data_IF_616275672371
#
_entry.id   IF_616275672371
#
_cell.length_a   1.000
_cell.length_b   1.000
_cell.length_c   1.000
_cell.angle_alpha   90.00
_cell.angle_beta   90.00
_cell.angle_gamma   90.00
#
_symmetry.space_group_name_H-M   'P 1'
#
loop_
_entity.id
_entity.type
_entity.pdbx_description
1 polymer ?
#
# COMPACT_ATOMS: atom_id res chain seq x y z
N UNK A 1 0.65 -14.56 13.73
CA UNK A 1 1.61 -13.55 14.20
C UNK A 1 0.53 -12.56 14.46
N UNK A 2 1.50 -11.82 15.56
CA UNK A 2 0.51 -11.28 16.20
C UNK A 2 -0.66 -10.05 15.69
N UNK A 3 0.10 -9.37 14.91
CA UNK A 3 -0.70 -8.25 14.48
C UNK A 3 -0.66 -8.19 12.89
N UNK A 4 -2.04 -8.16 12.32
CA UNK A 4 -2.05 -7.98 10.87
C UNK A 4 -3.20 -6.60 10.39
N UNK A 5 -2.99 -6.36 9.20
CA UNK A 5 -3.90 -5.78 8.62
C UNK A 5 -4.90 -6.60 8.33
N UNK A 6 -6.52 -6.26 7.59
CA UNK A 6 -7.68 -7.05 7.44
C UNK A 6 -7.03 -7.16 5.71
N UNK A 7 -7.77 -8.14 5.41
CA UNK A 7 -7.83 -8.72 4.08
C UNK A 7 -8.34 -8.28 3.12
N UNK A 8 -8.43 -7.66 1.82
CA UNK A 8 -8.92 -6.43 1.18
C UNK A 8 -10.81 -6.94 1.01
N UNK A 9 -10.62 -8.58 1.38
CA UNK A 9 -11.72 -9.22 0.07
C UNK A 9 -10.96 -10.60 -0.38
N UNK A 10 -12.25 -11.26 -0.89
CA UNK A 10 -11.68 -12.37 -1.85
C UNK A 10 -11.60 -11.81 -3.49
N UNK A 11 -10.68 -13.03 -4.06
CA UNK A 11 -10.59 -13.38 -5.61
C UNK A 11 -12.00 -13.10 -6.53
N UNK A 12 -11.84 -11.87 -7.19
CA UNK A 12 -10.73 -11.23 -7.84
C UNK A 12 -10.82 -9.76 -7.29
N UNK A 13 -11.35 -9.66 -6.34
CA UNK A 13 -11.95 -7.79 -5.89
C UNK A 13 -10.83 -7.85 -4.60
N UNK A 14 -10.35 -8.51 -4.31
CA UNK A 14 -8.70 -8.10 -2.84
C UNK A 14 -7.45 -7.97 -3.89
N UNK A 15 -7.38 -6.66 -3.03
CA UNK A 15 -5.65 -6.32 -2.85
C UNK A 15 -4.60 -7.45 -3.31
N UNK A 16 -4.89 -7.95 -2.52
CA UNK A 16 -3.73 -9.42 -2.31
C UNK A 16 -2.31 -8.99 -1.05
N UNK A 17 -2.59 -7.60 -0.67
CA UNK A 17 -1.71 -7.24 -0.16
C UNK A 17 -2.05 -7.65 1.39
N UNK A 18 -1.49 -7.77 2.53
CA UNK A 18 -1.20 -7.50 3.82
C UNK A 18 -0.57 -7.83 4.60
N UNK A 19 -0.32 -6.78 5.85
CA UNK A 19 0.94 -6.47 6.38
C UNK A 19 1.04 -6.96 7.67
N UNK A 20 2.06 -7.86 7.60
CA UNK A 20 2.10 -8.29 9.49
C UNK A 20 2.75 -7.52 9.97
N UNK A 21 3.08 -7.26 11.37
CA UNK A 21 3.60 -6.83 12.59
C UNK A 21 4.27 -7.43 13.76
N UNK A 22 5.40 -8.30 13.73
CA UNK A 22 5.78 -9.25 15.14
C UNK A 22 6.66 -8.30 16.22
N UNK A 23 6.81 -6.95 16.24
CA UNK A 23 7.36 -6.44 16.93
C UNK A 23 5.98 -6.03 17.89
N UNK A 24 6.82 -6.04 19.24
CA UNK A 24 6.26 -6.48 20.82
C UNK A 24 5.32 -5.37 20.86
N UNK A 25 5.15 -3.75 20.12
CA UNK A 25 4.49 -2.81 19.67
C UNK A 25 3.00 -2.92 19.15
N UNK A 26 1.66 -2.60 19.37
CA UNK A 26 0.87 -2.89 19.01
C UNK A 26 0.47 -1.49 17.83
N UNK A 27 0.19 -1.95 16.56
CA UNK A 27 -0.37 -1.25 16.12
C UNK A 27 -0.99 0.04 15.89
N UNK A 28 -1.20 1.10 16.31
CA UNK A 28 -2.38 2.05 16.51
C UNK A 28 -3.74 2.35 16.08
N UNK A 29 -3.40 2.11 14.48
CA UNK A 29 -4.22 2.37 13.62
C UNK A 29 -4.06 1.68 12.43
N UNK A 30 -5.07 0.87 11.79
CA UNK A 30 -4.86 0.52 10.51
C UNK A 30 -5.73 0.28 9.29
N UNK A 31 -5.67 0.97 8.33
CA UNK A 31 -6.82 1.51 7.23
C UNK A 31 -6.06 1.10 5.78
N UNK A 32 -7.16 1.18 4.52
CA UNK A 32 -6.79 0.60 3.69
C UNK A 32 -7.41 1.63 2.52
N UNK A 33 -6.66 1.97 1.62
CA UNK A 33 -7.39 2.86 0.39
C UNK A 33 -7.63 1.68 -0.46
N UNK A 34 -8.91 2.63 -1.56
CA UNK A 34 -9.34 1.60 -2.57
C UNK A 34 -9.30 2.94 -3.66
N UNK A 35 -9.42 1.81 -5.25
CA UNK A 35 -9.52 2.51 -5.73
C UNK A 35 -8.11 2.95 -6.84
N UNK A 36 -7.07 2.05 -6.82
CA UNK A 36 -6.03 2.23 -7.94
C UNK A 36 -6.85 1.73 -9.39
N UNK A 37 -6.05 2.24 -10.03
CA UNK A 37 -6.15 2.43 -11.38
C UNK A 37 -5.22 1.05 -12.20
N UNK A 38 -5.73 0.13 -12.75
CA UNK A 38 -5.36 -0.66 -13.66
C UNK A 38 -5.62 -0.99 -15.35
N UNK A 39 -4.72 -1.05 -16.15
CA UNK A 39 -4.71 -1.63 -17.40
C UNK A 39 -5.40 -2.63 -17.94
N UNK A 40 -6.62 -2.15 -18.57
CA UNK A 40 -7.44 -2.77 -19.01
C UNK A 40 -7.20 -4.04 -20.02
N UNK A 41 -6.19 -4.28 -20.79
CA UNK A 41 -5.14 -5.02 -21.43
C UNK A 41 -5.02 -6.12 -20.87
N UNK A 42 -4.59 -5.98 -19.41
CA UNK A 42 -4.31 -7.35 -18.46
C UNK A 42 -3.87 -7.01 -16.85
N UNK A 43 -5.26 -6.27 -16.31
CA UNK A 43 -4.83 -5.62 -15.23
C UNK A 43 -4.43 -6.41 -14.23
N UNK A 44 -3.39 -6.07 -13.26
CA UNK A 44 -2.19 -7.42 -12.80
C UNK A 44 -2.84 -6.66 -10.87
N UNK A 45 -3.59 -4.89 -11.02
CA UNK A 45 -4.02 -4.89 -10.05
C UNK A 45 -5.72 -4.66 -10.05
N UNK A 46 -6.14 -5.23 -8.75
CA UNK A 46 -7.71 -4.75 -8.42
C UNK A 46 -8.39 -3.45 -8.10
N UNK A 47 -9.09 -2.57 -8.90
CA UNK A 47 -9.47 -1.74 -9.14
C UNK A 47 -10.06 -1.36 -7.68
N UNK A 48 -10.50 -2.65 -7.18
CA UNK A 48 -11.24 -2.45 -5.60
C UNK A 48 -10.09 -2.42 -4.59
N UNK A 49 -8.64 -2.92 -4.86
CA UNK A 49 -7.45 -3.00 -4.25
C UNK A 49 -6.85 -1.28 -4.30
N UNK A 50 -6.39 -1.48 -3.38
CA UNK A 50 -5.39 -0.12 -2.83
C UNK A 50 -4.21 -0.61 -1.66
N UNK A 51 -3.72 0.82 -1.55
CA UNK A 51 -2.47 0.65 -0.17
C UNK A 51 -3.05 0.06 1.07
N UNK A 52 -2.49 -0.54 1.91
CA UNK A 52 -2.85 -0.85 3.24
C UNK A 52 -1.35 0.42 4.17
N UNK A 53 -2.47 1.25 5.07
CA UNK A 53 -1.65 2.39 5.72
C UNK A 53 -1.85 1.72 7.33
N UNK A 54 -0.99 1.43 8.35
CA UNK A 54 -0.61 1.42 9.48
C UNK A 54 0.05 2.28 10.20
N UNK A 55 -0.31 2.75 11.49
CA UNK A 55 0.68 3.52 12.53
C UNK A 55 1.18 2.46 13.44
N UNK A 56 2.42 1.84 13.76
CA UNK A 56 3.23 1.51 14.52
C UNK A 56 3.92 2.58 15.17
N UNK A 57 3.62 2.26 16.74
CA UNK A 57 4.24 3.21 18.01
C UNK A 57 5.78 1.89 18.09
N UNK A 58 6.64 3.01 18.31
CA UNK A 58 8.17 2.12 18.78
C UNK A 58 8.32 2.95 19.91
N UNK A 59 8.38 2.11 21.14
CA UNK A 59 8.54 2.65 22.52
C UNK A 59 7.18 3.91 22.64
N UNK A 60 7.60 4.65 23.45
CA UNK A 60 6.54 5.98 23.88
C UNK A 60 6.53 7.13 23.17
N UNK A 61 7.79 6.60 21.91
CA UNK A 61 8.06 8.65 21.78
C UNK A 61 8.06 8.34 20.31
N UNK A 62 8.31 7.03 19.39
CA UNK A 62 8.15 7.14 18.25
C UNK A 62 7.01 6.28 17.35
N UNK A 63 7.10 6.53 16.24
CA UNK A 63 6.15 6.38 15.42
C UNK A 63 6.53 5.98 14.05
N UNK A 64 6.49 5.27 13.45
CA UNK A 64 6.55 4.89 11.82
C UNK A 64 5.07 4.49 11.15
N UNK A 65 4.64 5.31 10.80
CA UNK A 65 3.73 5.02 9.19
C UNK A 65 4.19 4.16 8.12
N UNK A 66 3.35 3.27 8.39
CA UNK A 66 4.16 1.89 7.48
C UNK A 66 2.68 1.88 6.16
N UNK A 67 3.46 1.99 4.91
CA UNK A 67 2.28 1.91 3.17
C UNK A 67 2.83 0.83 2.78
N UNK A 68 2.35 -0.04 2.23
CA UNK A 68 1.97 -0.95 1.64
C UNK A 68 1.61 -1.40 0.66
N UNK A 69 1.67 -1.83 -0.72
CA UNK A 69 1.08 -1.57 -1.90
C UNK A 69 1.99 -2.73 -3.58
N UNK A 70 0.83 -3.35 -3.83
CA UNK A 70 1.41 -3.30 -4.90
C UNK A 70 0.46 -2.95 -5.87
N UNK A 71 1.64 -2.23 -7.22
CA UNK A 71 1.43 -1.04 -8.42
C UNK A 71 1.21 -2.29 -9.64
N UNK A 72 0.32 -1.45 -10.42
CA UNK A 72 0.73 -1.70 -11.77
C UNK A 72 1.67 -2.60 -12.39
N UNK A 73 1.61 -3.68 -13.15
CA UNK A 73 3.15 -4.63 -13.39
C UNK A 73 2.78 -4.63 -15.02
N UNK A 74 3.65 -4.92 -15.65
CA UNK A 74 3.38 -4.76 -17.47
C UNK A 74 4.82 -3.60 -17.53
N UNK A 75 4.88 -3.55 -19.13
CA UNK A 75 5.70 -3.03 -20.18
C UNK A 75 5.41 -2.45 -21.06
N UNK A 76 3.86 -2.44 -21.39
CA UNK A 76 3.21 -1.57 -22.19
C UNK A 76 3.05 0.07 -21.16
N UNK A 77 2.64 1.36 -22.74
CA UNK A 77 2.77 2.34 -22.32
C UNK A 77 1.61 2.71 -21.31
N UNK A 78 0.74 2.25 -21.46
CA UNK A 78 -0.22 2.26 -20.29
C UNK A 78 -0.21 1.76 -19.16
N UNK A 79 0.85 0.57 -18.69
CA UNK A 79 0.95 0.24 -17.28
C UNK A 79 2.08 1.40 -16.89
N UNK A 80 2.87 2.21 -17.66
CA UNK A 80 3.44 3.52 -17.29
C UNK A 80 2.73 4.39 -16.38
N UNK A 81 1.84 4.62 -16.90
CA UNK A 81 0.56 5.73 -16.66
C UNK A 81 -0.20 5.17 -15.82
N UNK A 82 -0.77 3.60 -15.46
CA UNK A 82 -1.06 2.83 -14.72
C UNK A 82 -0.79 2.84 -12.91
N UNK A 83 1.01 2.84 -13.16
CA UNK A 83 1.91 2.98 -11.79
C UNK A 83 2.13 4.42 -11.55
N UNK A 84 1.97 5.48 -12.28
CA UNK A 84 1.83 6.58 -11.76
C UNK A 84 0.72 7.20 -11.12
N UNK A 85 -0.10 6.78 -11.47
CA UNK A 85 -1.63 6.88 -10.91
C UNK A 85 -1.42 6.23 -9.85
N UNK A 86 -1.02 4.83 -9.80
CA UNK A 86 -1.07 4.00 -8.54
C UNK A 86 -0.47 4.67 -7.67
N UNK A 87 1.06 5.12 -7.59
CA UNK A 87 1.98 5.95 -6.67
C UNK A 87 1.34 6.75 -6.09
N UNK A 88 0.30 7.81 -6.70
CA UNK A 88 -0.33 9.30 -6.33
C UNK A 88 -1.22 8.49 -5.07
N UNK A 89 -1.76 7.16 -5.40
CA UNK A 89 -2.95 6.74 -3.95
C UNK A 89 -1.98 6.27 -2.90
N UNK A 90 -0.48 5.84 -3.12
CA UNK A 90 0.23 5.60 -1.73
C UNK A 90 0.73 7.29 -1.05
N UNK A 91 0.69 7.97 -2.26
CA UNK A 91 1.95 9.65 -1.90
C UNK A 91 0.43 10.27 -1.11
N UNK A 92 -0.91 10.43 -1.63
CA UNK A 92 -1.81 11.24 -1.09
C UNK A 92 -2.51 10.61 0.27
N UNK A 93 -2.29 9.69 0.98
CA UNK A 93 -2.06 9.90 2.42
C UNK A 93 -1.03 9.64 2.99
N UNK A 94 0.03 9.74 2.64
CA UNK A 94 1.31 10.29 3.48
C UNK A 94 1.26 11.61 3.43
N UNK A 95 0.65 12.10 2.29
CA UNK A 95 0.51 13.81 2.52
C UNK A 95 -0.46 14.04 3.45
N UNK A 96 -1.96 13.32 3.67
CA UNK A 96 -2.75 14.11 4.15
C UNK A 96 -2.89 13.43 5.73
N UNK A 97 -1.41 12.71 6.33
CA UNK A 97 -1.85 11.51 7.84
C UNK A 97 -0.35 11.42 8.60
N UNK A 98 0.83 11.81 7.24
CA UNK A 98 1.87 11.29 8.20
C UNK A 98 2.63 12.60 8.53
N UNK A 99 2.67 13.98 7.83
CA UNK A 99 2.95 14.86 8.15
C UNK A 99 3.74 15.26 9.34
N UNK A 100 5.55 15.18 9.40
CA UNK A 100 6.57 15.13 10.85
C UNK A 100 6.93 13.80 11.01
N UNK A 101 6.11 12.21 10.95
CA UNK A 101 6.19 11.42 11.18
C UNK A 101 7.34 11.00 10.30
N UNK A 102 8.12 9.70 10.85
CA UNK A 102 8.85 8.83 10.21
C UNK A 102 7.87 7.86 9.20
N UNK A 103 8.20 7.70 8.07
CA UNK A 103 6.89 6.86 6.69
C UNK A 103 8.07 6.26 6.51
N UNK A 104 7.48 4.29 6.36
CA UNK A 104 8.20 3.36 5.52
C UNK A 104 7.09 3.02 4.50
N UNK A 105 7.62 3.54 2.93
CA UNK A 105 6.45 3.09 1.87
C UNK A 105 7.40 1.40 1.18
N UNK A 106 6.08 0.10 1.46
CA UNK A 106 7.47 -1.06 0.89
C UNK A 106 5.73 -1.70 0.15
N UNK A 107 6.47 -2.59 -0.27
CA UNK A 107 5.77 -3.41 -1.43
C UNK A 107 6.09 -3.82 -2.71
N UNK A 108 5.68 -3.77 -3.76
CA UNK A 108 5.82 -4.21 -4.91
C UNK A 108 5.95 -3.49 -5.55
N UNK A 109 6.39 -1.88 -5.98
CA UNK A 109 6.24 -0.83 -7.35
C UNK A 109 6.15 -1.18 -8.98
N UNK A 110 6.51 -2.63 -8.68
CA UNK A 110 6.82 -2.82 -10.36
C UNK A 110 7.78 -1.82 -11.35
N UNK A 111 8.26 -1.24 -10.63
CA UNK A 111 9.38 -0.35 -11.14
C UNK A 111 10.60 -0.98 -11.93
N UNK A 112 10.94 -0.65 -12.82
CA UNK A 112 11.96 -0.93 -13.60
C UNK A 112 13.10 -0.07 -13.09
N UNK A 113 14.41 -0.71 -13.24
CA UNK A 113 15.47 0.08 -13.02
C UNK A 113 16.06 -0.11 -14.79
N UNK A 114 16.53 1.24 -15.22
CA UNK A 114 17.16 0.60 -16.52
C UNK A 114 18.19 1.72 -17.11
#
# INVERSE_FOLDING_TARGET
YPYRTASSSDVPFGSGVNTLISYPSRPTTSRRSSGMIATWNRGTVSRLGGPTCMRMAIEDAFAVDLYDSDIDAGDEDGHIEARTSNLQHVVDPITAASAGHAVLVFGNANLRYT
#
